data_IF_415841471628
#
_entry.id   IF_415841471628
#
_cell.length_a   1.000
_cell.length_b   1.000
_cell.length_c   1.000
_cell.angle_alpha   90.00
_cell.angle_beta   90.00
_cell.angle_gamma   90.00
#
_symmetry.space_group_name_H-M   'P 1'
#
loop_
_entity.id
_entity.type
_entity.pdbx_description
1 polymer ?
#
# COMPACT_ATOMS: atom_id res chain seq x y z
N UNK A 1 19.18 -21.25 23.60
CA UNK A 1 18.90 -20.99 22.58
C UNK A 1 17.16 -20.41 22.35
N UNK A 2 16.20 -20.64 23.32
CA UNK A 2 15.41 -20.03 24.07
C UNK A 2 15.64 -18.28 23.97
N UNK A 3 16.62 -17.98 25.30
CA UNK A 3 17.10 -16.75 25.49
C UNK A 3 17.65 -15.79 24.46
N UNK A 4 18.09 -16.49 23.31
CA UNK A 4 18.90 -15.59 22.10
C UNK A 4 17.79 -15.75 21.17
N UNK A 5 16.56 -16.59 20.99
CA UNK A 5 15.01 -16.05 20.13
C UNK A 5 14.20 -15.01 20.85
N UNK A 6 14.50 -14.99 22.39
CA UNK A 6 13.68 -13.95 22.76
C UNK A 6 14.40 -12.36 22.90
N UNK A 7 15.71 -12.43 22.21
CA UNK A 7 16.45 -11.39 21.97
C UNK A 7 16.46 -10.97 20.83
N UNK A 8 16.13 -11.93 20.05
CA UNK A 8 15.68 -11.64 18.27
C UNK A 8 14.61 -11.19 18.04
N UNK A 9 13.63 -11.65 18.89
CA UNK A 9 11.98 -10.99 19.11
C UNK A 9 11.63 -9.75 19.53
N UNK A 10 13.07 -9.11 20.23
CA UNK A 10 12.59 -8.08 20.63
C UNK A 10 12.92 -7.09 19.15
N UNK A 11 13.78 -7.19 18.79
CA UNK A 11 14.65 -6.83 17.44
C UNK A 11 13.30 -7.00 16.05
N UNK A 12 13.01 -7.79 16.07
CA UNK A 12 11.89 -8.36 15.01
C UNK A 12 10.81 -7.22 15.84
N UNK A 13 9.92 -7.44 17.06
CA UNK A 13 9.24 -6.25 17.15
C UNK A 13 9.20 -4.95 17.09
N UNK A 14 10.42 -4.95 17.15
CA UNK A 14 10.47 -3.26 16.27
C UNK A 14 10.16 -2.64 14.81
N UNK A 15 11.13 -3.86 14.14
CA UNK A 15 10.39 -3.58 12.69
C UNK A 15 9.21 -4.09 12.17
N UNK A 16 8.75 -4.89 12.98
CA UNK A 16 7.20 -4.90 12.66
C UNK A 16 6.03 -3.56 13.51
N UNK A 17 6.44 -3.28 14.42
CA UNK A 17 5.69 -1.98 14.93
C UNK A 17 6.32 -0.61 13.66
N UNK A 18 7.76 -0.17 12.94
CA UNK A 18 7.97 0.09 12.04
C UNK A 18 7.13 0.13 10.98
N UNK A 19 7.06 -1.00 10.60
CA UNK A 19 6.48 -1.73 9.55
C UNK A 19 4.90 -1.46 9.47
N UNK A 20 4.64 -1.52 10.55
CA UNK A 20 2.98 -1.23 10.48
C UNK A 20 2.58 0.26 10.83
N UNK A 21 3.65 0.99 10.81
CA UNK A 21 3.02 2.68 11.34
C UNK A 21 3.69 3.46 10.00
N UNK A 22 4.39 2.03 8.89
CA UNK A 22 4.67 2.66 7.38
C UNK A 22 3.42 2.11 6.97
N UNK A 23 2.89 1.46 6.96
CA UNK A 23 1.61 0.65 6.22
C UNK A 23 0.45 1.53 6.48
N UNK A 24 0.45 1.62 7.60
CA UNK A 24 -0.89 2.78 8.16
C UNK A 24 -0.94 3.94 7.50
N UNK A 25 0.43 4.63 7.75
CA UNK A 25 0.61 5.63 6.70
C UNK A 25 0.34 5.92 4.99
N UNK A 26 0.93 5.05 4.59
CA UNK A 26 0.42 4.82 2.91
C UNK A 26 -0.59 4.24 2.73
N UNK A 27 -1.36 3.25 3.95
CA UNK A 27 -3.32 3.46 3.71
C UNK A 27 -3.91 4.70 3.57
N UNK A 28 -3.38 5.20 4.68
CA UNK A 28 -4.27 6.57 4.88
C UNK A 28 -4.29 7.57 3.49
N UNK A 29 -2.73 7.67 3.13
CA UNK A 29 -2.49 8.16 2.10
C UNK A 29 -3.02 7.81 0.68
N UNK A 30 -3.14 6.94 0.84
CA UNK A 30 -3.85 5.94 -0.69
C UNK A 30 -5.24 6.35 -0.86
N UNK A 31 -5.87 6.12 0.64
CA UNK A 31 -7.34 6.71 0.64
C UNK A 31 -7.70 8.20 0.22
N UNK A 32 -7.28 9.25 0.33
CA UNK A 32 -6.71 10.35 -0.10
C UNK A 32 -6.61 10.86 -1.71
N UNK A 33 -5.83 9.69 -1.94
CA UNK A 33 -5.49 9.83 -3.18
C UNK A 33 -6.65 9.04 -4.08
N UNK A 34 -6.77 8.15 -3.99
CA UNK A 34 -7.89 6.75 -4.42
C UNK A 34 -9.03 6.51 -4.43
N UNK A 35 -9.68 7.22 -2.92
CA UNK A 35 -10.49 7.46 -2.38
C UNK A 35 -12.02 7.47 -3.54
N UNK A 36 -12.52 6.13 -3.66
CA UNK A 36 -13.79 6.61 -4.43
C UNK A 36 -13.60 6.46 -5.93
N UNK A 37 -12.30 6.67 -6.41
CA UNK A 37 -11.79 6.71 -7.82
C UNK A 37 -11.99 5.64 -8.82
N UNK A 38 -11.88 4.66 -7.70
CA UNK A 38 -12.10 3.32 -8.61
C UNK A 38 -13.55 2.25 -9.29
N UNK A 39 -14.56 3.41 -9.37
CA UNK A 39 -15.78 3.49 -9.83
C UNK A 39 -15.89 3.29 -11.16
N UNK A 40 -15.85 2.62 -11.58
CA UNK A 40 -15.49 2.58 -13.42
C UNK A 40 -17.05 1.96 -13.65
N UNK A 41 -17.44 2.90 -14.52
CA UNK A 41 -19.25 2.44 -15.20
C UNK A 41 -19.21 1.06 -16.09
N UNK A 42 -18.21 0.51 -16.77
CA UNK A 42 -18.23 -0.61 -17.88
C UNK A 42 -17.03 -1.54 -16.75
N UNK A 43 -16.41 -1.69 -15.15
CA UNK A 43 -15.65 -2.44 -14.79
C UNK A 43 -15.94 -3.22 -13.50
N UNK A 44 -16.47 -4.02 -13.37
CA UNK A 44 -16.06 -4.33 -11.75
C UNK A 44 -15.32 -4.28 -11.48
N UNK A 45 -15.78 -3.45 -9.66
CA UNK A 45 -15.11 -2.65 -8.77
C UNK A 45 -13.74 -3.28 -8.54
N UNK A 46 -12.42 -2.91 -8.28
CA UNK A 46 -11.46 -3.85 -7.94
C UNK A 46 -11.91 -4.41 -5.88
N UNK A 47 -11.28 -5.73 -5.70
CA UNK A 47 -11.17 -5.93 -4.49
C UNK A 47 -10.13 -5.19 -3.81
N UNK A 48 -9.01 -5.09 -4.33
CA UNK A 48 -7.99 -4.10 -4.19
C UNK A 48 -8.58 -3.16 -4.06
N UNK A 49 -8.54 -1.99 -3.15
CA UNK A 49 -9.12 -0.89 -3.56
C UNK A 49 -9.25 -0.12 -1.89
N UNK A 50 -9.15 1.58 -2.28
CA UNK A 50 -9.09 2.24 -1.48
C UNK A 50 -10.40 3.54 -0.46
N UNK A 51 -11.41 2.57 -0.72
CA UNK A 51 -12.81 3.22 -0.16
C UNK A 51 -12.78 3.52 1.21
N UNK A 52 -12.51 2.46 1.81
CA UNK A 52 -12.40 2.23 3.33
C UNK A 52 -10.86 2.02 3.99
N UNK A 53 -10.94 2.59 5.23
CA UNK A 53 -9.11 2.15 5.94
C UNK A 53 -8.79 0.84 6.14
N UNK A 54 -9.67 -0.15 6.30
CA UNK A 54 -10.11 -1.50 6.68
C UNK A 54 -9.15 -2.19 4.97
N UNK A 55 -9.76 -1.39 4.09
CA UNK A 55 -9.46 -2.18 2.73
C UNK A 55 -8.57 -1.69 2.17
N UNK A 56 -8.19 -0.30 2.30
CA UNK A 56 -7.06 0.13 2.33
C UNK A 56 -5.86 -0.51 2.78
N UNK A 57 -5.78 -0.88 4.05
CA UNK A 57 -4.85 -1.25 5.00
C UNK A 57 -4.95 -2.90 4.10
N UNK A 58 -5.45 -3.61 4.21
CA UNK A 58 -5.85 -5.15 3.65
C UNK A 58 -4.70 -4.49 2.11
N UNK A 59 -5.16 -3.51 1.09
CA UNK A 59 -4.65 -3.57 -0.23
C UNK A 59 -3.30 -3.31 -0.30
N UNK A 60 -2.43 -2.52 1.04
CA UNK A 60 -1.16 -2.43 1.54
C UNK A 60 -0.68 -3.92 1.75
N UNK A 61 -0.85 -3.75 2.43
CA UNK A 61 -0.67 -5.46 3.47
C UNK A 61 -0.36 -6.53 2.55
N UNK A 62 -1.48 -6.91 2.00
CA UNK A 62 -1.20 -8.05 1.37
C UNK A 62 -0.36 -7.67 0.00
N UNK A 63 -0.42 -6.57 -0.70
CA UNK A 63 0.75 -6.12 -1.65
C UNK A 63 0.51 -7.06 -3.23
N UNK A 64 -1.02 -8.11 -3.06
CA UNK A 64 -1.33 -8.78 -4.18
C UNK A 64 -1.32 -7.97 -5.46
N UNK A 65 -1.37 -8.62 -6.29
CA UNK A 65 -1.39 -7.40 -7.77
C UNK A 65 -1.48 -6.14 -7.36
N UNK A 66 -0.04 -5.69 -6.63
CA UNK A 66 0.10 -4.21 -6.92
C UNK A 66 0.24 -3.12 -8.41
N UNK A 67 0.63 -4.10 -9.40
CA UNK A 67 0.76 -3.92 -10.82
C UNK A 67 -0.84 -3.41 -11.15
N UNK A 68 -1.65 -4.44 -10.90
CA UNK A 68 -3.06 -3.95 -11.23
C UNK A 68 -3.66 -2.80 -10.41
N UNK A 69 -3.36 -2.81 -9.00
CA UNK A 69 -4.21 -1.49 -8.37
C UNK A 69 -3.00 -0.43 -9.03
N UNK A 70 -2.02 -0.69 -9.62
CA UNK A 70 -1.03 0.59 -10.15
C UNK A 70 -2.02 1.61 -11.20
N UNK A 71 -2.21 0.20 -12.01
CA UNK A 71 -2.82 0.61 -13.62
C UNK A 71 -4.53 1.38 -13.49
N UNK A 72 -5.02 0.13 -12.31
CA UNK A 72 -6.53 1.26 -12.07
C UNK A 72 -6.11 2.64 -11.28
N UNK A 73 -5.12 2.63 -10.44
CA UNK A 73 -5.04 4.16 -10.19
C UNK A 73 -4.55 5.15 -11.15
N UNK A 74 -3.86 4.76 -12.29
CA UNK A 74 -3.38 5.73 -13.50
C UNK A 74 -4.66 5.52 -14.12
N UNK A 75 -5.58 4.55 -14.52
CA UNK A 75 -6.55 4.80 -15.16
C UNK A 75 -7.78 5.89 -14.68
N UNK A 76 -8.02 6.01 -13.09
CA UNK A 76 -8.99 6.47 -12.50
C UNK A 76 -8.44 8.36 -13.01
N UNK A 77 -7.51 8.51 -13.03
CA UNK A 77 -6.83 9.60 -13.35
C UNK A 77 -6.43 10.12 -14.94
N UNK A 78 -7.21 9.52 -15.91
CA UNK A 78 -7.16 9.17 -17.45
C UNK A 78 -7.63 10.54 -18.14
N UNK A 79 -8.35 11.11 -17.41
CA UNK A 79 -8.98 12.76 -17.49
C UNK A 79 -7.96 13.87 -17.17
N UNK A 80 -7.05 13.27 -16.41
CA UNK A 80 -6.21 14.39 -15.70
C UNK A 80 -4.88 14.45 -16.83
N UNK A 81 -4.10 15.69 -16.91
CA UNK A 81 -2.68 15.57 -17.60
C UNK A 81 -1.41 14.94 -17.05
N UNK A 82 -1.55 14.84 -15.49
CA UNK A 82 -0.66 14.53 -14.93
C UNK A 82 -1.15 13.22 -14.13
N UNK A 83 -2.24 12.33 -14.77
CA UNK A 83 -2.92 11.15 -13.86
C UNK A 83 -1.64 10.01 -13.69
N UNK A 84 -0.47 9.96 -14.64
CA UNK A 84 0.54 8.94 -14.56
C UNK A 84 1.42 9.30 -13.48
N UNK A 85 1.62 10.23 -12.78
CA UNK A 85 2.33 10.85 -11.50
C UNK A 85 1.51 9.86 -10.10
N UNK A 86 0.86 9.36 -10.35
CA UNK A 86 0.10 8.90 -9.36
C UNK A 86 0.84 7.28 -9.02
N UNK A 87 1.60 7.04 -10.27
CA UNK A 87 2.51 5.68 -10.39
C UNK A 87 3.34 5.88 -9.10
N UNK A 88 3.61 7.12 -8.99
CA UNK A 88 5.07 7.46 -8.54
C UNK A 88 4.40 6.37 -6.48
N UNK A 89 3.67 7.05 -5.95
CA UNK A 89 3.02 6.71 -4.93
C UNK A 89 3.47 5.28 -4.71
N UNK A 90 3.34 4.34 -5.58
CA UNK A 90 3.57 2.69 -5.53
C UNK A 90 4.89 2.77 -5.99
N UNK A 91 5.74 3.36 -6.73
CA UNK A 91 7.09 3.17 -6.85
C UNK A 91 7.64 3.35 -5.17
N UNK A 92 7.38 4.85 -4.77
CA UNK A 92 7.91 4.98 -3.20
C UNK A 92 7.46 3.87 -2.50
N UNK A 93 6.10 3.30 -2.60
CA UNK A 93 5.99 2.27 -1.65
C UNK A 93 6.51 0.93 -1.49
N UNK A 94 6.83 0.81 -2.88
CA UNK A 94 7.88 -0.22 -3.13
C UNK A 94 9.25 -0.19 -2.31
N UNK A 95 10.08 0.86 -3.00
CA UNK A 95 11.14 1.04 -2.61
C UNK A 95 11.40 1.43 -1.14
N UNK A 96 10.61 2.01 -0.77
CA UNK A 96 10.67 2.13 0.89
C UNK A 96 10.32 0.80 1.66
N UNK A 97 9.00 0.02 1.44
CA UNK A 97 8.55 -1.18 1.78
C UNK A 97 9.72 -1.70 2.10
N UNK A 98 10.97 -2.50 1.01
CA UNK A 98 11.37 -3.06 1.08
C UNK A 98 12.92 -2.74 1.71
N UNK A 99 13.10 -1.25 1.61
CA UNK A 99 14.25 -0.86 2.30
C UNK A 99 14.03 -0.97 3.84
N UNK A 100 12.96 -1.19 4.17
CA UNK A 100 12.29 -1.06 5.41
C UNK A 100 12.61 -3.02 6.24
N UNK A 101 12.64 -3.80 4.93
CA UNK A 101 11.96 -4.88 5.39
C UNK A 101 13.84 -5.38 5.58
N UNK A 102 14.62 -5.00 4.73
CA UNK A 102 15.96 -5.34 4.52
C UNK A 102 17.31 -4.48 5.67
N UNK A 103 16.39 -3.47 6.36
CA UNK A 103 17.13 -3.45 8.25
C UNK A 103 16.51 -4.17 8.79
#
# INVERSE_FOLDING_TARGET
LVGSLLASMRSIASLLVLLFLFIVIFALLGMQIFGGRFNFLYLRKPRSNFDNFHQALITILTGEDWNEAMYMGIKSYSNQPFGSLVCLYYVVLFICGNCILST
#
